data_IF_251968712592
#
_entry.id   IF_251968712592
#
_cell.length_a   1.000
_cell.length_b   1.000
_cell.length_c   1.000
_cell.angle_alpha   90.00
_cell.angle_beta   90.00
_cell.angle_gamma   90.00
#
_symmetry.space_group_name_H-M   'P 1'
#
loop_
_entity.id
_entity.type
_entity.pdbx_description
1 polymer ?
#
# COMPACT_ATOMS: atom_id res chain seq x y z
N UNK A 1 -29.52 9.61 9.38
CA UNK A 1 -28.10 9.03 9.63
C UNK A 1 -28.16 9.24 7.73
N UNK A 2 -26.44 9.80 7.77
CA UNK A 2 -25.74 10.02 6.10
C UNK A 2 -25.69 8.56 5.63
N UNK A 3 -25.67 8.30 4.52
CA UNK A 3 -25.45 7.50 3.52
C UNK A 3 -24.25 7.44 3.46
N UNK A 4 -23.57 5.85 4.01
CA UNK A 4 -22.07 5.65 3.72
C UNK A 4 -21.59 6.23 2.38
N UNK A 5 -22.05 6.38 1.52
CA UNK A 5 -21.71 7.07 -0.38
C UNK A 5 -21.55 8.58 -0.22
N UNK A 6 -22.10 9.25 0.57
CA UNK A 6 -22.01 10.65 0.96
C UNK A 6 -20.64 10.86 1.76
N UNK A 7 -19.81 9.88 2.41
CA UNK A 7 -18.60 10.01 2.62
C UNK A 7 -17.66 10.46 1.91
N UNK A 8 -16.42 11.69 2.32
CA UNK A 8 -14.98 12.11 1.61
C UNK A 8 -13.90 11.32 2.03
N UNK A 9 -13.39 10.55 1.24
CA UNK A 9 -12.07 10.14 1.43
C UNK A 9 -11.12 11.27 1.93
N UNK A 10 -10.07 11.14 3.15
CA UNK A 10 -9.02 11.64 3.06
C UNK A 10 -8.20 12.34 1.78
N UNK A 11 -7.17 12.63 1.96
CA UNK A 11 -6.14 12.84 1.33
C UNK A 11 -5.30 11.60 1.60
N UNK A 12 -4.17 11.37 0.98
CA UNK A 12 -3.20 10.17 1.56
C UNK A 12 -2.53 10.56 2.56
N UNK A 13 -1.96 11.70 2.67
CA UNK A 13 -1.52 12.46 4.02
C UNK A 13 -2.36 11.99 5.57
N UNK A 14 -3.53 12.58 5.47
CA UNK A 14 -4.35 12.45 6.17
C UNK A 14 -4.91 11.16 6.34
N UNK A 15 -4.94 10.46 5.84
CA UNK A 15 -5.34 8.92 6.16
C UNK A 15 -4.16 7.70 6.65
N UNK A 16 -2.63 8.22 5.82
CA UNK A 16 -1.17 8.03 6.39
C UNK A 16 -1.46 8.58 7.85
N UNK A 17 -1.80 10.27 8.66
CA UNK A 17 -1.36 10.69 9.22
C UNK A 17 -2.47 9.74 10.54
N UNK A 18 -4.12 8.97 10.39
CA UNK A 18 -4.74 8.23 11.12
C UNK A 18 -3.76 7.05 11.87
N UNK A 19 -3.27 6.10 10.68
CA UNK A 19 -2.99 5.08 10.32
C UNK A 19 -1.65 5.49 11.31
N UNK A 20 -0.82 6.47 11.23
CA UNK A 20 0.64 6.50 12.44
C UNK A 20 -0.28 6.83 14.13
N UNK A 21 -1.18 7.89 14.08
CA UNK A 21 -2.01 8.20 15.40
C UNK A 21 -2.80 6.95 16.00
N UNK A 22 -3.22 6.04 15.19
CA UNK A 22 -3.68 4.57 15.53
C UNK A 22 -2.81 3.68 16.19
N UNK A 23 -1.23 3.78 15.59
CA UNK A 23 -0.33 3.11 15.79
C UNK A 23 0.32 3.42 17.44
N UNK A 24 0.50 4.45 17.26
CA UNK A 24 0.84 5.55 18.81
C UNK A 24 0.35 4.89 19.95
N UNK A 25 -1.02 5.45 19.37
CA UNK A 25 -2.15 4.45 20.79
C UNK A 25 -1.63 3.23 20.90
N UNK A 26 -1.93 2.26 20.01
CA UNK A 26 -1.28 0.54 20.23
C UNK A 26 -0.43 0.88 20.97
N UNK A 27 0.79 1.48 20.61
CA UNK A 27 2.60 1.48 21.17
C UNK A 27 2.32 1.80 22.59
N UNK A 28 1.49 2.63 22.94
CA UNK A 28 1.03 3.93 24.23
C UNK A 28 -0.26 2.72 25.05
N UNK A 29 -0.22 1.75 24.80
CA UNK A 29 -1.24 0.97 25.25
C UNK A 29 -3.13 1.75 25.83
N UNK A 30 -2.88 2.52 24.98
CA UNK A 30 -3.84 3.58 25.16
C UNK A 30 -5.04 3.22 23.43
N UNK A 31 -5.43 2.03 23.30
CA UNK A 31 -6.50 1.83 21.97
C UNK A 31 -7.39 2.41 22.47
N UNK A 32 -8.14 2.93 21.40
CA UNK A 32 -9.57 3.38 21.58
C UNK A 32 -10.46 1.97 21.05
N UNK A 33 -10.00 1.11 20.48
CA UNK A 33 -10.83 0.41 19.26
C UNK A 33 -12.00 0.97 18.79
N UNK A 34 -11.75 2.59 17.80
CA UNK A 34 -13.01 2.55 17.69
C UNK A 34 -13.73 1.92 16.78
N UNK A 35 -15.10 2.09 16.20
CA UNK A 35 -15.96 1.64 14.92
C UNK A 35 -16.00 -0.21 15.62
N UNK A 36 -16.27 -0.70 16.54
CA UNK A 36 -16.01 -1.99 16.71
C UNK A 36 -17.98 -2.23 17.79
N UNK A 37 -18.30 -1.41 17.45
CA UNK A 37 -19.62 -1.66 18.10
C UNK A 37 -20.70 -2.23 17.27
N UNK A 38 -22.27 -2.27 18.13
CA UNK A 38 -22.92 -3.12 17.32
C UNK A 38 -23.73 -2.58 16.02
N UNK A 39 -23.77 -1.07 16.63
CA UNK A 39 -24.31 0.33 15.71
C UNK A 39 -23.42 0.39 14.67
N UNK A 40 -22.20 0.59 14.83
CA UNK A 40 -21.52 0.43 13.43
C UNK A 40 -21.04 -0.67 12.87
N UNK A 41 -21.26 -2.15 13.05
CA UNK A 41 -21.86 -3.27 12.72
C UNK A 41 -22.75 -3.79 11.76
N UNK A 42 -24.16 -2.89 12.14
CA UNK A 42 -25.32 -2.51 11.35
C UNK A 42 -25.23 -1.57 10.75
N UNK A 43 -24.82 -0.15 10.47
CA UNK A 43 -24.32 0.43 9.22
C UNK A 43 -23.38 -0.11 8.11
N UNK A 44 -22.91 -1.03 8.62
CA UNK A 44 -22.06 -1.24 7.59
C UNK A 44 -22.56 -2.42 5.98
N UNK A 45 -23.78 -2.74 6.79
CA UNK A 45 -24.59 -4.09 6.31
C UNK A 45 -25.29 -3.02 4.73
N UNK A 46 -25.27 -1.88 4.94
CA UNK A 46 -25.62 -1.14 3.50
C UNK A 46 -24.28 -0.74 3.00
N UNK A 47 -23.21 -1.31 3.14
CA UNK A 47 -21.70 -1.05 2.24
C UNK A 47 -20.69 -0.52 3.14
N UNK A 48 -19.38 -0.55 2.73
CA UNK A 48 -18.03 -0.04 3.33
C UNK A 48 -17.29 1.16 2.81
N UNK A 49 -16.85 1.90 3.41
CA UNK A 49 -16.26 2.86 2.75
C UNK A 49 -14.64 3.13 3.52
N UNK A 50 -13.42 2.11 2.96
CA UNK A 50 -12.63 2.38 3.92
C UNK A 50 -11.28 2.94 3.46
N UNK A 51 -11.00 3.51 4.12
CA UNK A 51 -9.68 4.60 4.08
C UNK A 51 -8.59 4.31 3.78
N UNK A 52 -8.28 2.93 4.26
CA UNK A 52 -6.97 2.34 3.95
C UNK A 52 -6.77 0.96 3.23
N UNK A 53 -5.56 0.99 2.49
CA UNK A 53 -6.03 -0.82 1.73
C UNK A 53 -4.81 -1.26 2.29
N UNK A 54 -4.79 -2.34 3.48
CA UNK A 54 -3.18 -2.53 3.77
C UNK A 54 -2.93 -4.26 3.13
N UNK A 55 -2.06 -4.39 2.53
CA UNK A 55 -1.74 -5.65 1.76
C UNK A 55 -0.51 -6.13 3.30
N UNK A 56 -0.67 -6.82 3.76
CA UNK A 56 0.19 -7.48 5.10
C UNK A 56 0.90 -8.98 4.60
N UNK A 57 1.71 -9.55 5.74
CA UNK A 57 1.79 -10.50 5.95
C UNK A 57 1.07 -11.38 6.60
N UNK A 58 0.88 -12.73 6.24
CA UNK A 58 -0.23 -13.95 7.19
C UNK A 58 0.05 -14.20 8.08
N UNK A 59 1.57 -13.70 8.71
CA UNK A 59 1.78 -13.58 10.25
C UNK A 59 0.74 -13.41 11.37
N UNK A 60 0.46 -14.64 12.13
CA UNK A 60 -0.81 -14.18 13.17
C UNK A 60 -0.40 -13.10 14.08
N UNK A 61 0.65 -12.47 14.15
CA UNK A 61 1.00 -11.31 14.94
C UNK A 61 0.65 -9.88 14.17
N UNK A 62 0.62 -10.21 12.97
CA UNK A 62 0.53 -9.21 12.12
C UNK A 62 -1.01 -8.57 12.14
N UNK A 63 -1.63 -8.75 12.84
CA UNK A 63 -3.38 -7.87 12.77
C UNK A 63 -3.29 -6.89 12.85
N UNK A 64 -3.54 -6.08 11.34
CA UNK A 64 -3.45 -4.57 10.81
C UNK A 64 -4.42 -4.10 11.56
N UNK A 65 -5.50 -4.27 11.97
CA UNK A 65 -6.76 -3.07 12.81
C UNK A 65 -6.49 -3.35 14.36
N UNK A 66 -5.65 -3.99 14.93
CA UNK A 66 -5.45 -4.24 15.96
C UNK A 66 -3.92 -3.07 16.24
N UNK A 67 -2.83 -3.43 15.14
CA UNK A 67 -1.37 -3.03 15.29
C UNK A 67 -1.76 -1.16 14.97
N UNK A 68 -2.74 -0.94 14.05
CA UNK A 68 -2.97 0.56 13.42
C UNK A 68 -4.69 1.61 14.53
N UNK A 69 -4.90 0.49 15.51
CA UNK A 69 -6.00 0.84 16.23
C UNK A 69 -7.42 1.42 15.30
N UNK A 70 -7.55 0.68 14.49
CA UNK A 70 -8.71 0.35 13.54
C UNK A 70 -9.56 -0.22 14.01
N UNK A 71 -10.79 -0.24 13.41
CA UNK A 71 -12.52 -0.86 13.63
C UNK A 71 -12.93 -1.21 12.43
N UNK A 72 -14.21 -1.77 12.75
CA UNK A 72 -15.15 -2.07 11.36
C UNK A 72 -15.28 -1.03 9.92
N UNK A 73 -15.20 -1.43 8.81
CA UNK A 73 -15.21 -0.64 7.68
C UNK A 73 -14.05 0.51 7.59
N UNK A 74 -12.68 0.20 8.11
CA UNK A 74 -11.78 1.63 8.35
C UNK A 74 -10.90 1.20 7.56
N UNK A 75 -10.60 -0.44 7.17
CA UNK A 75 -9.20 -0.89 6.17
C UNK A 75 -10.30 -1.74 5.53
N UNK A 76 -9.57 -1.99 4.05
CA UNK A 76 -9.69 -2.70 3.01
C UNK A 76 -8.33 -3.97 3.38
N UNK A 77 -8.56 -5.14 3.64
CA UNK A 77 -7.32 -5.64 4.05
C UNK A 77 -7.03 -7.34 3.35
N UNK A 78 -5.60 -7.50 2.33
CA UNK A 78 -5.55 -8.22 2.35
C UNK A 78 -4.09 -8.70 2.77
N UNK A 79 -3.79 -10.12 2.81
CA UNK A 79 -2.62 -10.64 3.66
C UNK A 79 -2.22 -12.28 2.51
N UNK A 80 -1.16 -12.41 2.37
CA UNK A 80 -0.10 -13.24 1.59
C UNK A 80 1.01 -13.62 2.87
N UNK A 81 1.53 -15.02 3.07
CA UNK A 81 2.52 -15.04 3.78
C UNK A 81 4.19 -14.38 2.87
N UNK A 82 4.53 -13.24 3.80
CA UNK A 82 5.60 -12.81 3.07
C UNK A 82 5.06 -11.55 2.26
N UNK A 83 3.88 -10.99 2.42
CA UNK A 83 2.87 -10.33 1.24
C UNK A 83 3.74 -10.23 -0.56
N UNK A 84 3.51 -11.45 -0.04
CA UNK A 84 3.50 -11.95 -2.01
C UNK A 84 2.77 -11.57 -2.62
N UNK A 85 3.23 -11.14 -3.77
CA UNK A 85 1.63 -10.73 -4.89
C UNK A 85 1.45 -11.84 -5.85
N UNK A 86 0.66 -11.71 -6.00
CA UNK A 86 -0.32 -12.72 -6.86
C UNK A 86 -1.19 -12.24 -7.50
N UNK A 87 -2.42 -12.69 -8.65
CA UNK A 87 -2.84 -11.76 -9.36
C UNK A 87 -4.04 -11.46 -8.74
N UNK A 88 -4.52 -12.47 -7.30
CA UNK A 88 -5.99 -12.25 -6.89
C UNK A 88 -5.76 -10.75 -5.58
N UNK A 89 -4.37 -10.83 -5.39
CA UNK A 89 -3.94 -9.89 -4.57
C UNK A 89 -3.99 -8.64 -5.35
N UNK A 90 -3.07 -8.47 -6.34
CA UNK A 90 -3.49 -7.22 -7.74
C UNK A 90 -5.21 -6.65 -7.59
N UNK A 91 -6.01 -7.47 -7.94
CA UNK A 91 -7.17 -7.68 -8.40
C UNK A 91 -7.77 -7.24 -6.87
N UNK A 92 -7.54 -7.36 -6.04
CA UNK A 92 -7.76 -6.99 -4.55
C UNK A 92 -7.11 -5.45 -4.10
N UNK A 93 -6.42 -5.22 -4.69
CA UNK A 93 -5.97 -3.39 -4.34
C UNK A 93 -6.34 -2.76 -5.16
N UNK A 94 -6.66 -3.14 -6.68
CA UNK A 94 -7.36 -2.69 -7.65
C UNK A 94 -8.80 -2.41 -7.01
N UNK A 95 -9.18 -3.35 -6.93
CA UNK A 95 -10.55 -3.27 -6.37
C UNK A 95 -10.88 -1.92 -4.92
N UNK A 96 -9.91 -2.18 -4.03
CA UNK A 96 -10.27 -1.30 -3.51
C UNK A 96 -9.89 0.40 -3.70
N UNK A 97 -8.87 0.09 -4.68
CA UNK A 97 -8.89 1.82 -5.68
C UNK A 97 -9.90 2.11 -6.02
N UNK A 98 -10.74 0.99 -7.17
CA UNK A 98 -11.79 1.98 -8.10
C UNK A 98 -12.81 1.88 -7.61
N UNK A 99 -13.69 0.69 -6.30
CA UNK A 99 -14.73 1.04 -5.72
C UNK A 99 -15.00 1.54 -4.72
N UNK A 100 -13.86 1.70 -3.80
CA UNK A 100 -13.48 2.23 -2.84
C UNK A 100 -13.28 3.80 -2.39
N UNK A 101 -12.61 3.87 -3.52
CA UNK A 101 -11.53 5.01 -3.67
C UNK A 101 -10.85 5.25 -2.63
N UNK A 102 -10.10 4.61 -2.44
CA UNK A 102 -9.38 4.31 -0.50
C UNK A 102 -7.91 4.81 -1.38
N UNK A 103 -7.49 5.92 -0.54
CA UNK A 103 -6.32 6.93 -0.61
C UNK A 103 -5.59 6.54 -0.76
N UNK A 104 -4.88 5.26 0.44
CA UNK A 104 -3.58 4.85 0.61
C UNK A 104 -3.71 3.53 0.84
N UNK A 105 -2.37 3.08 0.19
CA UNK A 105 -2.15 1.42 0.13
C UNK A 105 -0.73 1.45 0.88
N UNK A 106 -1.19 0.60 1.84
CA UNK A 106 -0.15 0.08 2.78
C UNK A 106 0.60 -1.20 2.58
N UNK A 107 2.18 -1.45 1.85
CA UNK A 107 2.48 -2.67 2.25
C UNK A 107 2.81 -2.82 3.69
N UNK A 108 2.81 -3.98 4.00
CA UNK A 108 3.35 -3.83 5.72
C UNK A 108 3.94 -5.35 6.09
N UNK A 109 5.17 -4.94 6.02
CA UNK A 109 6.00 -6.05 6.43
C UNK A 109 6.42 -6.25 8.15
N UNK A 110 7.39 -6.55 8.25
CA UNK A 110 7.61 -6.80 9.55
C UNK A 110 8.99 -7.56 10.49
N UNK A 111 9.44 -7.42 11.52
CA UNK A 111 10.63 -8.34 11.41
C UNK A 111 10.13 -9.48 11.91
N UNK A 112 11.55 -10.74 11.96
CA UNK A 112 11.44 -12.01 12.25
C UNK A 112 10.63 -12.55 10.84
N UNK A 113 10.23 -11.92 9.75
CA UNK A 113 9.13 -12.73 9.05
C UNK A 113 9.80 -14.39 8.35
N UNK A 114 8.62 -15.39 8.32
CA UNK A 114 9.41 -16.75 8.17
C UNK A 114 9.72 -16.53 6.69
N UNK A 115 8.61 -16.07 6.23
CA UNK A 115 8.92 -16.12 4.33
C UNK A 115 10.47 -15.46 3.57
N UNK A 116 10.17 -14.91 4.16
CA UNK A 116 12.26 -13.60 3.98
C UNK A 116 12.55 -15.05 4.83
N UNK A 117 12.90 -14.97 5.96
CA UNK A 117 13.68 -16.18 6.03
C UNK A 117 14.23 -17.08 5.72
N UNK A 118 12.89 -18.15 5.19
CA UNK A 118 12.83 -19.10 4.00
C UNK A 118 13.76 -18.63 2.99
N UNK A 119 13.51 -17.62 2.26
CA UNK A 119 14.31 -17.26 0.90
C UNK A 119 15.71 -16.33 1.14
N UNK A 120 16.33 -15.92 2.58
CA UNK A 120 17.45 -16.27 2.44
C UNK A 120 18.08 -17.10 2.90
N UNK A 121 17.22 -18.10 3.56
CA UNK A 121 18.17 -19.93 3.49
C UNK A 121 18.25 -20.01 2.15
N UNK A 122 17.18 -20.37 1.44
CA UNK A 122 17.46 -20.87 -0.17
C UNK A 122 18.33 -20.07 -0.70
N UNK A 123 18.11 -18.66 -0.62
CA UNK A 123 19.60 -18.27 -1.41
C UNK A 123 20.69 -18.23 -1.08
N UNK A 124 21.24 -18.76 0.57
CA UNK A 124 22.59 -19.31 1.03
C UNK A 124 23.34 -20.64 0.78
N UNK A 125 21.86 -21.88 0.71
CA UNK A 125 21.84 -23.09 0.44
C UNK A 125 21.82 -23.55 -1.09
N UNK A 126 21.18 -23.11 -1.68
CA UNK A 126 20.26 -23.64 -2.59
C UNK A 126 18.89 -24.46 -2.61
N UNK A 127 18.68 -24.71 -1.35
CA UNK A 127 17.94 -25.53 -1.19
C UNK A 127 16.68 -25.11 -0.93
N UNK A 128 15.43 -25.50 -2.30
CA UNK A 128 14.38 -24.88 -1.98
C UNK A 128 13.03 -25.34 -1.72
N UNK A 129 11.97 -24.91 -0.38
CA UNK A 129 10.88 -25.39 -0.05
C UNK A 129 10.02 -26.41 -0.98
N UNK A 130 9.55 -27.34 -0.27
CA UNK A 130 8.72 -28.22 -1.20
C UNK A 130 6.97 -27.81 -1.29
N UNK A 131 6.39 -28.18 -2.41
CA UNK A 131 5.32 -27.18 -2.82
C UNK A 131 4.80 -26.43 -3.21
N UNK A 132 3.49 -25.41 -2.58
CA UNK A 132 3.59 -24.18 -3.07
C UNK A 132 4.01 -22.87 -2.47
N UNK A 133 5.03 -23.86 -1.00
CA UNK A 133 5.82 -22.52 -0.46
C UNK A 133 7.10 -22.07 -1.27
N UNK A 134 7.29 -22.45 -2.34
CA UNK A 134 8.37 -22.46 -2.94
C UNK A 134 8.14 -21.48 -3.98
N UNK A 135 6.34 -21.38 -4.32
CA UNK A 135 6.16 -19.85 -4.98
C UNK A 135 6.25 -18.86 -4.50
N UNK A 136 6.08 -18.73 -2.58
CA UNK A 136 6.85 -17.65 -1.88
C UNK A 136 7.86 -17.48 -2.01
N UNK A 137 8.54 -18.13 -2.00
CA UNK A 137 9.96 -18.03 -1.98
C UNK A 137 10.60 -17.95 -2.93
N UNK A 138 10.55 -18.07 -4.09
CA UNK A 138 10.91 -17.59 -5.24
C UNK A 138 10.61 -15.70 -6.01
N UNK A 139 9.22 -15.31 -5.36
CA UNK A 139 8.92 -14.19 -5.63
C UNK A 139 9.66 -12.97 -4.53
N UNK A 140 9.70 -13.88 -3.57
CA UNK A 140 10.55 -12.85 -2.26
C UNK A 140 11.70 -13.26 -2.69
N UNK A 141 12.81 -14.37 -3.25
CA UNK A 141 13.69 -14.38 -3.85
C UNK A 141 14.59 -13.01 -4.35
N UNK A 142 14.09 -12.18 -5.32
CA UNK A 142 14.99 -10.84 -6.01
C UNK A 142 14.97 -9.58 -4.72
N UNK A 143 14.43 -9.65 -3.82
CA UNK A 143 14.82 -9.02 -2.78
C UNK A 143 15.53 -9.42 -1.21
N UNK A 144 16.25 -10.62 -1.25
CA UNK A 144 16.67 -11.17 -0.32
C UNK A 144 18.36 -10.96 -1.00
N UNK A 145 18.42 -11.25 -2.17
CA UNK A 145 19.45 -10.81 -2.79
C UNK A 145 19.83 -9.36 -3.87
N UNK A 146 19.14 -8.72 -3.05
CA UNK A 146 18.88 -7.04 -3.93
C UNK A 146 20.36 -5.98 -3.80
N UNK A 147 21.22 -5.88 -4.73
CA UNK A 147 22.34 -4.88 -5.01
C UNK A 147 22.36 -4.18 -3.64
N UNK A 148 21.35 -3.51 -3.66
CA UNK A 148 20.71 -2.31 -2.56
C UNK A 148 20.91 -2.53 -1.11
N UNK A 149 21.06 -4.39 -0.79
CA UNK A 149 21.45 -4.61 0.75
C UNK A 149 22.74 -4.68 1.00
N UNK A 150 23.23 -3.61 2.27
CA UNK A 150 24.72 -3.78 2.36
C UNK A 150 25.35 -5.13 2.56
N UNK A 151 26.67 -5.74 2.87
CA UNK A 151 27.60 -6.85 3.26
C UNK A 151 26.88 -7.40 4.05
N UNK A 152 26.52 -8.71 4.46
CA UNK A 152 25.89 -9.06 5.48
C UNK A 152 24.89 -8.87 6.14
N UNK A 153 23.62 -7.82 5.11
CA UNK A 153 22.46 -8.02 6.07
C UNK A 153 22.07 -8.87 6.56
N UNK A 154 21.10 -8.64 7.81
CA UNK A 154 20.51 -9.27 8.10
C UNK A 154 18.92 -9.43 7.66
N UNK A 155 17.96 -10.27 8.29
CA UNK A 155 17.03 -11.01 7.83
C UNK A 155 16.10 -9.22 7.51
N UNK A 156 16.04 -8.64 8.85
CA UNK A 156 15.39 -7.51 8.87
C UNK A 156 15.76 -6.16 7.50
N UNK A 157 16.84 -6.07 7.16
CA UNK A 157 17.11 -5.50 6.07
C UNK A 157 16.64 -5.83 4.69
N UNK A 158 16.30 -7.39 4.69
CA UNK A 158 15.85 -8.10 3.39
C UNK A 158 14.59 -7.71 3.82
N UNK A 159 13.56 -7.95 4.93
CA UNK A 159 12.29 -7.82 5.26
C UNK A 159 12.11 -6.02 4.51
N UNK A 160 12.77 -5.11 5.44
CA UNK A 160 13.08 -3.85 5.12
C UNK A 160 12.79 -3.57 3.33
N UNK A 161 13.95 -4.07 2.85
CA UNK A 161 13.81 -4.04 1.37
C UNK A 161 13.01 -4.92 0.55
N UNK A 162 12.44 -5.80 0.95
CA UNK A 162 11.22 -6.95 0.34
C UNK A 162 10.05 -5.84 0.57
N UNK A 163 9.49 -5.16 1.74
CA UNK A 163 8.32 -3.99 1.72
C UNK A 163 8.70 -3.06 0.62
N UNK A 164 10.03 -2.36 0.45
CA UNK A 164 9.90 -1.41 -0.36
C UNK A 164 10.03 -2.05 -1.57
N UNK A 165 10.52 -3.16 -2.55
CA UNK A 165 10.62 -3.76 -3.69
C UNK A 165 8.68 -4.32 -4.07
N UNK A 166 8.11 -4.39 -2.94
CA UNK A 166 6.49 -5.04 -3.04
C UNK A 166 5.61 -3.96 -3.56
N UNK A 167 5.92 -2.46 -2.98
CA UNK A 167 5.43 -1.47 -2.59
C UNK A 167 6.09 -0.78 -4.18
N UNK A 168 6.86 -0.75 -4.44
CA UNK A 168 7.56 -0.32 -6.08
C UNK A 168 6.58 -1.02 -7.00
N UNK A 169 6.46 -2.49 -6.74
CA UNK A 169 6.18 -3.52 -7.66
C UNK A 169 4.41 -3.54 -7.80
N UNK A 170 3.93 -3.22 -7.13
CA UNK A 170 2.34 -2.91 -6.99
C UNK A 170 2.24 -1.47 -7.65
N UNK A 171 2.61 -0.35 -7.81
CA UNK A 171 2.68 0.59 -8.44
C UNK A 171 3.32 0.35 -9.96
N UNK A 172 4.04 -0.28 -10.46
CA UNK A 172 4.81 -0.73 -11.67
C UNK A 172 3.75 -1.66 -12.23
N UNK A 173 3.29 -2.96 -11.86
CA UNK A 173 2.84 -3.81 -12.39
C UNK A 173 1.25 -3.49 -12.84
N UNK A 174 0.26 -2.73 -12.01
CA UNK A 174 -0.75 -1.76 -12.47
C UNK A 174 -0.96 -0.67 -12.78
N UNK A 175 -1.77 -0.60 -14.17
CA UNK A 175 -1.99 0.70 -14.49
C UNK A 175 -3.73 2.05 -13.68
N UNK A 176 -4.08 1.16 -13.10
CA UNK A 176 -4.90 1.52 -12.54
C UNK A 176 -4.59 2.29 -11.08
N UNK A 177 -3.52 1.83 -10.61
CA UNK A 177 -2.77 2.04 -9.15
C UNK A 177 -1.44 3.02 -10.13
N UNK A 178 -1.02 3.06 -10.90
CA UNK A 178 0.17 3.48 -11.35
C UNK A 178 -0.54 5.24 -11.47
N UNK A 179 -1.70 5.48 -12.33
CA UNK A 179 -2.48 6.40 -12.74
C UNK A 179 -3.31 7.05 -11.75
N UNK A 180 -3.44 6.36 -10.68
CA UNK A 180 -4.00 6.77 -9.30
C UNK A 180 -2.90 7.73 -8.34
N UNK A 181 -1.65 6.93 -8.31
CA UNK A 181 -0.28 7.66 -7.48
C UNK A 181 -0.27 8.92 -8.57
N UNK A 182 -0.34 8.93 -9.99
CA UNK A 182 0.07 10.33 -10.70
C UNK A 182 -0.90 11.40 -10.43
N UNK A 183 -2.09 11.22 -10.20
CA UNK A 183 -3.09 12.20 -10.35
C UNK A 183 -2.87 12.62 -9.04
N UNK A 184 -2.30 11.83 -7.89
CA UNK A 184 -2.26 11.90 -6.46
C UNK A 184 -3.63 12.09 -5.14
N UNK A 185 -4.35 10.83 -6.26
CA UNK A 185 -5.19 10.37 -5.16
C UNK A 185 -5.31 9.36 -4.20
N UNK A 186 -4.11 8.99 -4.54
CA UNK A 186 -3.77 7.45 -3.81
C UNK A 186 -2.34 7.55 -3.81
N UNK A 187 -1.60 7.01 -2.33
CA UNK A 187 -0.24 6.77 -2.34
C UNK A 187 -0.24 5.64 -2.02
N UNK A 188 1.16 4.91 -2.45
CA UNK A 188 1.59 3.59 -2.11
C UNK A 188 2.28 4.16 -1.05
N UNK A 189 2.42 3.18 0.11
CA UNK A 189 3.52 3.19 1.14
C UNK A 189 4.04 1.96 1.56
N UNK A 190 5.29 1.97 1.60
CA UNK A 190 6.12 0.45 2.57
C UNK A 190 5.99 1.13 4.21
N UNK A 191 5.70 -0.16 5.40
CA UNK A 191 5.71 0.03 6.49
C UNK A 191 6.13 -1.17 7.07
N UNK A 192 7.63 -0.90 7.83
CA UNK A 192 7.89 -2.07 8.41
C UNK A 192 7.57 -1.87 9.99
N UNK A 193 6.57 -3.39 10.50
CA UNK A 193 6.12 -3.10 11.58
C UNK A 193 7.57 -4.19 12.66
N UNK A 194 7.89 -3.27 13.64
CA UNK A 194 8.31 -3.95 14.86
C UNK A 194 7.78 -4.85 15.95
N UNK A 195 7.81 -5.65 15.81
CA UNK A 195 7.26 -6.87 16.83
C UNK A 195 7.09 -6.94 18.36
N UNK A 196 8.42 -6.30 18.50
CA UNK A 196 8.70 -6.17 19.72
C UNK A 196 8.05 -5.57 20.88
N UNK A 197 8.01 -3.59 19.85
CA UNK A 197 7.72 -2.42 20.47
C UNK A 197 7.00 -2.27 20.00
N UNK A 198 6.32 -2.88 18.84
CA UNK A 198 5.01 -2.05 18.14
C UNK A 198 5.14 -1.09 17.45
N UNK A 199 6.06 -0.40 16.87
CA UNK A 199 6.05 0.59 16.66
C UNK A 199 6.35 0.14 15.10
N UNK A 200 5.34 1.51 14.38
CA UNK A 200 5.42 1.22 12.44
C UNK A 200 6.47 2.25 11.85
N UNK A 201 7.03 1.59 10.84
CA UNK A 201 8.47 2.49 10.69
C UNK A 201 8.18 2.33 8.80
N UNK A 202 8.24 3.62 8.52
CA UNK A 202 7.56 3.78 7.61
C UNK A 202 8.75 3.73 6.16
N UNK A 203 9.06 2.73 5.72
CA UNK A 203 10.32 2.58 4.62
C UNK A 203 10.28 3.04 2.94
N UNK A 204 9.15 3.06 2.57
CA UNK A 204 9.02 3.37 1.37
C UNK A 204 7.62 4.51 1.15
N UNK A 205 7.41 5.48 0.13
CA UNK A 205 6.28 6.07 -0.03
C UNK A 205 6.63 7.02 -1.35
N UNK A 206 5.58 6.57 -2.32
CA UNK A 206 5.44 6.70 -3.55
C UNK A 206 5.11 8.26 -3.61
N UNK A 207 4.77 9.29 -2.91
CA UNK A 207 4.80 10.42 -3.12
C UNK A 207 4.93 11.42 -1.78
N UNK A 208 4.94 12.54 -1.29
CA UNK A 208 5.47 13.39 -0.15
C UNK A 208 4.03 13.28 0.96
N UNK A 209 4.44 12.91 1.80
CA UNK A 209 2.85 12.88 2.74
C UNK A 209 3.17 13.58 4.17
N UNK A 210 3.63 14.64 4.01
CA UNK A 210 3.79 15.66 4.93
C UNK A 210 2.53 16.51 4.76
N UNK A 211 1.75 16.80 5.76
CA UNK A 211 0.05 17.58 5.61
C UNK A 211 0.81 19.56 5.54
N UNK A 212 0.14 19.91 4.63
CA UNK A 212 0.47 21.65 4.39
C UNK A 212 0.26 22.17 5.58
N UNK A 213 1.51 22.70 5.94
CA UNK A 213 1.47 23.56 7.37
C UNK A 213 0.13 24.72 7.10
N UNK A 214 -0.98 24.54 7.65
CA UNK A 214 -1.72 25.61 7.98
C UNK A 214 -1.48 26.76 8.40
N UNK A 215 -1.28 27.46 7.82
CA UNK A 215 -1.17 29.00 8.05
C UNK A 215 -1.90 29.86 9.60
N UNK A 216 -1.46 29.44 10.57
CA UNK A 216 -1.67 30.03 11.98
C UNK A 216 -1.69 31.59 11.00
N UNK A 217 -3.37 32.31 11.33
CA UNK A 217 -3.98 33.14 10.04
C UNK A 217 -3.19 34.53 11.35
N UNK A 218 -2.08 35.09 10.25
CA UNK A 218 -2.53 36.04 10.80
C UNK A 218 -2.43 37.34 9.23
N UNK A 219 -2.99 38.08 8.94
CA UNK A 219 -3.60 38.46 7.80
C UNK A 219 -2.73 39.32 6.96
N UNK A 220 -2.72 39.03 5.66
CA UNK A 220 -2.31 39.78 4.72
C UNK A 220 -3.41 39.78 3.60
N UNK A 221 -3.75 40.87 3.00
CA UNK A 221 -4.58 40.68 1.43
C UNK A 221 -3.65 40.24 0.71
N UNK A 222 -4.62 40.04 -0.48
CA UNK A 222 -4.12 39.68 -1.66
C UNK A 222 -3.13 40.19 -2.75
N UNK A 223 -1.89 40.20 -2.52
CA UNK A 223 -1.23 40.90 -3.98
C UNK A 223 -1.05 39.55 -4.74
N UNK A 224 -1.58 40.12 -5.93
CA UNK A 224 -1.97 39.49 -7.87
C UNK A 224 -0.29 38.96 -7.42
N UNK A 225 -0.02 37.96 -7.59
CA UNK A 225 1.41 37.05 -8.63
C UNK A 225 0.77 36.16 -9.67
N UNK A 226 0.89 36.62 -10.92
CA UNK A 226 1.04 35.75 -11.85
C UNK A 226 2.27 35.15 -11.64
N UNK A 227 2.23 33.80 -12.45
CA UNK A 227 3.23 32.95 -12.18
C UNK A 227 3.46 32.06 -14.05
N UNK A 228 4.26 32.60 -14.81
CA UNK A 228 4.81 32.27 -16.07
C UNK A 228 4.07 31.01 -16.19
N UNK A 229 3.40 30.25 -17.49
CA UNK A 229 3.42 29.13 -17.90
C UNK A 229 4.50 28.90 -18.69
N UNK A 230 5.20 27.77 -18.21
CA UNK A 230 6.03 27.28 -19.26
C UNK A 230 5.86 25.57 -19.15
N UNK A 231 4.74 25.13 -20.58
CA UNK A 231 4.70 23.74 -20.90
C UNK A 231 5.77 23.78 -22.17
N UNK A 232 6.82 22.45 -21.87
CA UNK A 232 7.76 21.79 -22.70
C UNK A 232 6.55 20.97 -23.44
N UNK A 233 6.38 21.19 -24.42
CA UNK A 233 5.72 20.11 -25.54
C UNK A 233 6.80 18.76 -25.63
N UNK A 234 6.40 17.59 -25.07
CA UNK A 234 6.78 16.64 -25.75
C UNK A 234 5.94 15.65 -26.79
N UNK A 235 6.64 15.22 -28.19
CA UNK A 235 6.02 14.74 -29.12
C UNK A 235 5.10 13.93 -28.97
N UNK A 236 4.11 13.89 -29.86
CA UNK A 236 2.91 12.83 -29.59
C UNK A 236 3.50 11.78 -30.47
N UNK A 237 3.69 10.38 -29.72
CA UNK A 237 3.81 9.31 -31.23
C UNK A 237 2.35 8.78 -31.51
N UNK A 238 2.36 9.38 -32.88
CA UNK A 238 1.04 8.58 -33.93
C UNK A 238 1.16 7.26 -34.09
N UNK A 239 -0.04 6.44 -33.23
CA UNK A 239 0.00 5.11 -33.92
C UNK A 239 -0.90 5.31 -35.04
N UNK A 240 -0.15 4.51 -36.06
CA UNK A 240 -0.89 4.37 -37.71
C UNK A 240 -1.68 3.43 -37.33
N UNK A 241 -3.15 3.91 -37.40
CA UNK A 241 -3.97 2.57 -37.69
C UNK A 241 -4.27 1.90 -38.96
N UNK A 242 -4.01 0.96 -39.32
CA UNK A 242 -3.91 0.21 -40.44
C UNK A 242 -5.28 -0.97 -40.58
N UNK A 243 -5.93 -0.59 -40.59
CA UNK A 243 -7.34 -1.49 -40.95
C UNK A 243 -7.07 -2.05 -42.01
N UNK A 244 -7.12 -3.29 -41.89
CA UNK A 244 -6.62 -4.82 -42.91
C UNK A 244 -8.04 -5.49 -43.25
N UNK A 245 -8.67 -5.29 -43.70
CA UNK A 245 -10.30 -6.41 -43.82
C UNK A 245 -10.03 -7.91 -44.19
N UNK A 246 -11.08 -8.40 -43.39
CA UNK A 246 -11.28 -10.01 -42.87
C UNK A 246 -11.36 -10.40 -45.06
N UNK A 247 -11.00 -11.66 -44.44
CA UNK A 247 -11.76 -12.24 -45.72
C UNK A 247 -11.65 -13.71 -45.42
N UNK A 248 -12.60 -15.06 -46.04
CA UNK A 248 -12.66 -15.95 -45.07
C UNK A 248 -12.44 -17.48 -45.93
N UNK A 249 -11.20 -18.29 -46.03
CA UNK A 249 -11.49 -19.59 -46.27
C UNK A 249 -10.43 -19.97 -45.42
N UNK A 250 -10.10 -21.30 -44.86
CA UNK A 250 -11.14 -22.63 -45.32
C UNK A 250 -9.80 -23.57 -45.59
N UNK A 251 -9.48 -24.32 -44.26
CA UNK A 251 -8.95 -25.62 -44.26
C UNK A 251 -8.56 -26.09 -42.99
#
# INVERSE_FOLDING_TARGET
MGSLKDQVQPSPAQAWKRLKDGNQRFVEGISEHPNQDSSRRTLLSGGQFPFACIFGCGDSRLAAEIIFDLGLGDAFVVRTAGQVIENGVLGSIEYAVEEFKTPIIMVLGHDSCGAVTAARNAAQTGDMPPGFIRNLVERILPSVIAPSLPPHAHVNDMVREHTRQTAMRITEQSHIVSDAVLSGEVAVIGVFYHLRDGKAELVFSSQDLTLPNTPTGEGQSPTTASLPVSVKQQPRIVFAETWGEASPWGL
#
